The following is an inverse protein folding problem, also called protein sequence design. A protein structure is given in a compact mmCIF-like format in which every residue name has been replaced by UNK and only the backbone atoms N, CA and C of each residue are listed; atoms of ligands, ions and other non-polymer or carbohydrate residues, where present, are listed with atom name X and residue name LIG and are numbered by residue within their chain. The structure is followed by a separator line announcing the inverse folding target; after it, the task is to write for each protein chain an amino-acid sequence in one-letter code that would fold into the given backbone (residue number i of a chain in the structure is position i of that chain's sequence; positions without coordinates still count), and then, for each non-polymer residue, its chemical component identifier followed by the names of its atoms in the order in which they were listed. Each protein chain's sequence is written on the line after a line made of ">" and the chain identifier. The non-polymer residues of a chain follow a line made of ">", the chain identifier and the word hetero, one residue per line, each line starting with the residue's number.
data_IF_355540083756
#
_entry.id   IF_355540083756
#
_cell.length_a   1.000
_cell.length_b   1.000
_cell.length_c   1.000
_cell.angle_alpha   90.00
_cell.angle_beta   90.00
_cell.angle_gamma   90.00
#
_symmetry.space_group_name_H-M   'P 1'
#
loop_
_entity.id
_entity.type
_entity.pdbx_description
1 polymer ?
#
# COMPACT_ATOMS: atom_id res chain seq x y z
N UNK A 1 -11.42 -11.06 53.84
CA UNK A 1 -11.43 -10.27 54.59
C UNK A 1 -11.04 -8.66 54.05
N UNK A 2 -11.79 -8.02 54.23
CA UNK A 2 -11.48 -6.54 54.19
C UNK A 2 -11.48 -6.20 52.34
N UNK A 3 -11.76 -5.02 52.06
CA UNK A 3 -13.16 -4.57 52.61
C UNK A 3 -13.57 -3.21 51.32
N UNK A 4 -14.31 -2.98 50.94
CA UNK A 4 -15.72 -1.73 50.35
C UNK A 4 -15.01 -0.57 50.65
N UNK A 5 -15.19 0.51 49.60
CA UNK A 5 -15.70 2.18 50.14
C UNK A 5 -15.89 2.06 47.92
N UNK A 6 -17.32 2.26 48.39
CA UNK A 6 -17.67 3.02 47.65
C UNK A 6 -17.56 4.74 48.07
N UNK A 7 -18.16 5.63 46.87
CA UNK A 7 -18.41 6.99 46.90
C UNK A 7 -19.23 7.21 45.97
N UNK A 8 -20.67 8.14 46.61
CA UNK A 8 -21.38 8.68 46.54
C UNK A 8 -21.96 9.85 45.35
N UNK A 9 -22.70 9.80 44.84
CA UNK A 9 -23.63 11.19 44.09
C UNK A 9 -23.30 12.92 44.53
N UNK A 10 -23.16 13.59 43.69
CA UNK A 10 -23.72 14.88 44.02
C UNK A 10 -24.55 15.10 43.00
N UNK A 11 -25.68 15.40 43.05
CA UNK A 11 -26.34 16.49 42.50
C UNK A 11 -26.47 17.94 42.34
N UNK A 12 -26.75 18.76 41.64
CA UNK A 12 -27.59 20.27 41.78
C UNK A 12 -28.15 20.16 40.43
N UNK A 13 -28.93 21.16 40.65
CA UNK A 13 -30.04 21.55 39.64
C UNK A 13 -29.73 22.84 38.95
N UNK A 14 -30.31 23.34 38.02
CA UNK A 14 -30.41 24.41 37.39
C UNK A 14 -30.91 25.17 36.18
N UNK A 15 -31.89 25.79 36.44
CA UNK A 15 -33.21 25.95 35.48
C UNK A 15 -33.03 27.64 34.76
N UNK A 16 -33.47 27.49 33.51
CA UNK A 16 -34.56 28.24 33.56
C UNK A 16 -34.24 29.34 31.94
N UNK A 17 -35.76 29.39 30.80
CA UNK A 17 -35.69 30.15 30.52
C UNK A 17 -35.31 30.87 29.62
N UNK A 18 -35.19 31.37 27.98
CA UNK A 18 -36.41 31.67 27.55
C UNK A 18 -36.58 32.23 25.83
N UNK A 19 -37.42 31.56 24.67
CA UNK A 19 -38.09 32.14 23.79
C UNK A 19 -37.56 33.27 23.48
N UNK A 20 -37.60 33.03 21.68
CA UNK A 20 -38.16 33.90 20.37
C UNK A 20 -37.47 33.24 19.16
N UNK A 21 -38.77 32.56 18.45
CA UNK A 21 -40.03 32.88 17.64
C UNK A 21 -39.07 34.32 16.51
N UNK A 22 -38.90 33.69 14.97
CA UNK A 22 -39.62 34.18 13.62
C UNK A 22 -39.39 33.05 12.96
N UNK A 23 -40.41 33.25 11.97
CA UNK A 23 -39.63 32.56 10.42
C UNK A 23 -39.76 34.01 9.57
N UNK A 24 -40.70 33.82 8.20
CA UNK A 24 -39.24 33.62 6.73
C UNK A 24 -39.33 34.60 6.04
N UNK A 25 -38.41 34.85 5.26
CA UNK A 25 -38.54 35.64 3.52
C UNK A 25 -37.80 34.95 2.61
N UNK A 26 -38.48 34.34 1.85
CA UNK A 26 -37.94 34.47 0.32
C UNK A 26 -38.27 35.70 -0.46
N UNK A 27 -37.19 35.84 -1.25
CA UNK A 27 -37.78 36.29 -2.91
C UNK A 27 -36.71 35.59 -3.52
N UNK A 28 -36.90 35.50 -4.60
CA UNK A 28 -37.15 35.40 -6.09
C UNK A 28 -36.40 36.00 -7.05
N UNK A 29 -35.90 35.09 -8.03
CA UNK A 29 -35.43 35.71 -9.47
C UNK A 29 -34.66 36.65 -9.89
N UNK A 30 -33.30 35.97 -10.32
CA UNK A 30 -33.46 36.64 -11.52
C UNK A 30 -32.69 35.47 -13.06
N UNK A 31 -33.22 35.03 -13.54
CA UNK A 31 -32.55 34.36 -14.72
C UNK A 31 -31.84 34.90 -15.55
N UNK A 32 -30.58 34.98 -15.65
CA UNK A 32 -29.77 35.70 -16.98
C UNK A 32 -29.50 34.57 -17.52
N UNK A 33 -30.57 34.33 -18.84
CA UNK A 33 -29.65 34.30 -19.86
C UNK A 33 -28.48 34.19 -20.18
N UNK A 34 -27.34 33.09 -20.75
CA UNK A 34 -26.06 33.38 -21.26
C UNK A 34 -26.28 32.65 -22.72
N UNK A 35 -25.95 33.75 -23.51
CA UNK A 35 -25.83 32.86 -25.44
C UNK A 35 -25.30 31.82 -25.46
N UNK A 36 -25.80 31.23 -25.85
CA UNK A 36 -25.39 30.24 -26.62
C UNK A 36 -24.15 30.03 -27.33
N UNK A 37 -22.99 29.32 -27.12
CA UNK A 37 -21.70 29.56 -27.93
C UNK A 37 -21.53 28.38 -28.25
N UNK A 38 -21.64 28.04 -29.62
CA UNK A 38 -21.67 26.86 -30.33
C UNK A 38 -20.33 25.86 -30.20
N UNK A 39 -20.54 25.13 -29.19
CA UNK A 39 -19.03 24.09 -29.09
C UNK A 39 -18.54 23.47 -30.38
N UNK A 40 -17.84 23.85 -30.55
CA UNK A 40 -17.12 23.43 -32.01
C UNK A 40 -16.37 21.94 -30.98
N UNK A 41 -17.16 20.91 -31.59
CA UNK A 41 -16.45 19.58 -31.15
C UNK A 41 -15.02 19.50 -32.40
N UNK A 42 -14.09 19.77 -31.08
CA UNK A 42 -13.04 19.63 -31.77
C UNK A 42 -12.73 17.92 -31.36
N UNK A 43 -12.25 17.14 -32.29
CA UNK A 43 -12.38 15.72 -32.32
C UNK A 43 -10.90 15.72 -30.99
N UNK A 44 -10.79 15.57 -29.79
CA UNK A 44 -10.05 15.08 -28.95
C UNK A 44 -9.45 13.98 -28.42
N UNK A 45 -10.02 13.04 -29.39
CA UNK A 45 -9.86 11.51 -29.53
C UNK A 45 -8.23 11.15 -30.54
N UNK A 46 -7.64 12.34 -31.28
CA UNK A 46 -6.45 11.85 -31.69
C UNK A 46 -5.11 12.25 -31.14
N UNK A 47 -5.63 13.46 -30.17
CA UNK A 47 -4.83 13.43 -29.56
C UNK A 47 -3.86 12.90 -28.29
N UNK A 48 -4.57 11.46 -27.65
CA UNK A 48 -4.25 10.94 -26.91
C UNK A 48 -3.12 10.08 -28.04
N UNK A 49 -1.64 10.80 -27.57
CA UNK A 49 -0.59 9.89 -27.48
C UNK A 49 -0.56 8.60 -27.36
N UNK A 50 -0.31 7.91 -28.45
CA UNK A 50 1.10 7.50 -28.65
C UNK A 50 2.10 8.17 -27.66
N UNK A 51 1.88 7.23 -26.28
CA UNK A 51 2.71 7.44 -25.52
C UNK A 51 2.94 5.71 -25.72
N UNK A 52 3.90 5.42 -26.32
CA UNK A 52 4.30 3.96 -26.04
C UNK A 52 4.44 4.00 -24.65
N UNK A 53 3.30 3.08 -23.78
CA UNK A 53 3.40 2.90 -22.26
C UNK A 53 4.84 1.85 -22.42
N UNK A 54 5.93 2.65 -21.50
CA UNK A 54 6.72 2.02 -21.27
C UNK A 54 6.33 0.97 -20.20
N UNK A 55 6.65 -0.40 -20.20
CA UNK A 55 6.40 -1.41 -19.93
C UNK A 55 6.78 -1.75 -19.40
N UNK A 56 7.29 -1.16 -17.75
CA UNK A 56 8.12 -1.34 -16.67
C UNK A 56 7.73 -3.05 -16.27
N UNK A 57 9.37 -3.22 -16.30
CA UNK A 57 9.33 -5.09 -15.62
C UNK A 57 8.96 -5.16 -14.85
N UNK A 58 8.95 -6.26 -13.47
CA UNK A 58 8.47 -6.52 -12.50
C UNK A 58 9.73 -6.00 -11.18
N UNK A 59 10.96 -5.70 -11.24
CA UNK A 59 11.91 -5.16 -10.78
C UNK A 59 11.80 -3.89 -10.82
N UNK A 60 11.65 -3.19 -12.05
CA UNK A 60 11.45 -1.81 -12.24
C UNK A 60 10.36 -0.94 -11.40
N UNK A 61 9.20 -1.65 -11.52
CA UNK A 61 7.88 -1.36 -10.32
C UNK A 61 7.96 -1.30 -8.71
N UNK A 62 9.08 -2.81 -8.52
CA UNK A 62 8.95 -2.50 -7.08
C UNK A 62 10.06 -1.78 -6.42
N UNK A 63 11.40 -1.21 -7.42
CA UNK A 63 12.26 -0.02 -7.38
C UNK A 63 11.33 1.26 -6.82
N UNK A 64 10.64 1.19 -7.69
CA UNK A 64 9.32 2.87 -7.77
C UNK A 64 8.97 2.53 -6.57
N UNK A 65 8.27 1.62 -6.47
CA UNK A 65 7.38 1.34 -4.85
C UNK A 65 8.31 2.20 -3.70
N UNK A 66 9.69 1.35 -3.40
CA UNK A 66 10.50 0.99 -2.93
C UNK A 66 11.19 2.62 -2.73
N UNK A 67 11.38 3.20 -3.85
CA UNK A 67 12.13 4.87 -3.85
C UNK A 67 11.06 5.40 -3.08
N UNK A 68 9.51 5.45 -3.54
CA UNK A 68 8.10 6.17 -3.00
C UNK A 68 7.93 5.99 -1.45
N UNK A 69 7.77 4.51 -1.45
CA UNK A 69 8.20 4.17 0.45
C UNK A 69 8.91 5.21 0.96
N UNK A 70 10.44 5.29 0.55
CA UNK A 70 11.75 6.31 1.29
C UNK A 70 11.25 7.27 0.92
N UNK A 71 10.52 8.28 0.54
CA UNK A 71 10.37 9.51 0.38
C UNK A 71 9.85 10.12 1.94
N UNK A 72 10.49 10.48 2.12
CA UNK A 72 10.51 11.50 3.99
C UNK A 72 9.31 12.42 3.71
N UNK A 73 8.34 12.25 5.03
CA UNK A 73 7.46 12.65 5.13
C UNK A 73 7.36 14.24 6.06
N UNK A 74 8.18 15.23 5.63
CA UNK A 74 8.70 16.12 6.69
C UNK A 74 7.81 16.51 8.48
N UNK A 75 8.43 16.47 9.38
CA UNK A 75 8.28 16.36 10.29
C UNK A 75 8.19 17.77 11.35
N UNK A 76 8.46 18.49 10.14
CA UNK A 76 7.95 20.42 10.64
C UNK A 76 6.94 20.83 10.34
N UNK A 77 6.03 20.14 9.68
CA UNK A 77 4.64 20.54 9.65
C UNK A 77 3.76 19.55 10.63
N UNK A 78 3.07 20.76 11.39
CA UNK A 78 1.60 20.28 12.16
C UNK A 78 1.39 19.15 11.09
N UNK A 79 1.03 18.03 12.13
CA UNK A 79 0.05 16.67 11.52
C UNK A 79 -1.78 17.05 10.53
N UNK A 80 -2.12 18.14 10.65
CA UNK A 80 -3.29 18.83 10.13
C UNK A 80 -2.90 19.26 8.83
N UNK A 81 -1.87 19.31 8.33
CA UNK A 81 -0.95 19.79 7.11
C UNK A 81 -0.31 18.69 6.19
N UNK A 82 -0.27 17.91 6.92
CA UNK A 82 0.66 16.57 6.05
C UNK A 82 -0.16 15.57 5.08
N UNK A 83 -1.83 16.00 5.22
CA UNK A 83 -2.61 15.43 4.73
C UNK A 83 -2.48 15.51 3.06
N UNK A 84 -1.84 16.80 2.27
CA UNK A 84 -2.00 16.75 1.17
C UNK A 84 -0.66 16.10 0.59
N UNK A 85 0.18 16.10 1.95
CA UNK A 85 1.66 15.08 0.78
C UNK A 85 1.41 14.00 1.34
N UNK A 86 0.75 13.40 2.13
CA UNK A 86 0.44 12.07 2.32
C UNK A 86 -0.35 11.42 1.26
N UNK A 87 -1.29 12.28 0.64
CA UNK A 87 -2.23 12.04 -0.25
C UNK A 87 -1.47 11.46 -1.84
N UNK A 88 -0.63 12.47 -1.95
CA UNK A 88 0.32 12.59 -3.35
C UNK A 88 1.73 11.54 -2.99
N UNK A 89 2.21 11.05 -2.10
CA UNK A 89 2.83 9.84 -1.52
C UNK A 89 2.21 8.99 -2.18
N UNK A 90 0.98 8.79 -1.33
CA UNK A 90 -0.08 7.59 -1.59
C UNK A 90 -0.80 7.36 -2.84
N UNK A 91 -0.79 8.21 -3.93
CA UNK A 91 -1.19 8.23 -5.30
C UNK A 91 0.12 7.76 -5.72
N UNK A 92 1.32 8.34 -5.99
CA UNK A 92 2.31 8.05 -6.16
C UNK A 92 2.79 6.75 -5.87
N UNK A 93 2.53 5.86 -5.18
CA UNK A 93 2.54 4.77 -4.15
C UNK A 93 1.95 3.36 -5.20
N UNK A 94 0.38 4.07 -5.28
CA UNK A 94 -0.38 3.30 -5.62
C UNK A 94 -0.59 3.43 -7.42
N UNK A 95 0.14 3.86 -7.82
CA UNK A 95 -0.06 3.74 -9.63
C UNK A 95 0.32 2.72 -9.96
N UNK A 96 1.36 2.03 -9.21
CA UNK A 96 2.44 0.99 -9.96
C UNK A 96 0.96 -0.21 -9.83
N UNK A 97 0.36 -0.34 -8.83
CA UNK A 97 -0.51 -1.25 -8.49
C UNK A 97 -1.47 -1.89 -9.67
N UNK A 98 -1.96 -2.90 -9.79
CA UNK A 98 -3.42 -3.40 -10.22
C UNK A 98 -4.46 -2.99 -9.86
N UNK A 99 -5.43 -2.40 -10.52
CA UNK A 99 -7.09 -2.34 -9.67
C UNK A 99 -7.49 -3.59 -8.53
N UNK A 100 -6.96 -4.92 -9.24
CA UNK A 100 -7.60 -5.99 -8.28
C UNK A 100 -6.17 -6.58 -7.54
N UNK A 101 -5.06 -5.29 -7.43
CA UNK A 101 -3.95 -5.60 -6.81
C UNK A 101 -4.19 -6.45 -5.32
N UNK A 102 -3.12 -7.37 -4.96
CA UNK A 102 -3.84 -8.17 -3.41
C UNK A 102 -2.76 -8.54 -2.42
N UNK A 103 -2.48 -8.78 -1.65
CA UNK A 103 -1.65 -9.49 -0.92
C UNK A 103 -1.83 -10.23 -0.07
N UNK A 104 -0.95 -11.44 0.01
CA UNK A 104 -1.51 -12.58 0.18
C UNK A 104 -0.23 -12.87 1.88
N UNK A 105 -0.97 -13.87 2.27
CA UNK A 105 0.52 -14.57 3.46
C UNK A 105 0.76 -15.90 2.70
N UNK A 106 1.94 -15.65 2.37
CA UNK A 106 3.02 -16.74 1.94
C UNK A 106 2.42 -18.63 2.52
N UNK A 107 2.20 -18.50 3.59
CA UNK A 107 2.39 -19.55 4.50
C UNK A 107 0.69 -19.93 4.42
N UNK A 108 0.10 -19.61 4.34
CA UNK A 108 -1.54 -19.85 4.67
C UNK A 108 -2.32 -19.84 3.08
N UNK A 109 -1.61 -19.08 2.26
CA UNK A 109 -2.06 -18.80 1.04
C UNK A 109 -3.54 -17.71 0.94
N UNK A 110 -3.60 -17.43 2.40
CA UNK A 110 -4.99 -16.19 2.53
C UNK A 110 -4.49 -15.01 2.30
N UNK A 111 -5.89 -14.22 1.88
CA UNK A 111 -6.07 -12.58 1.84
C UNK A 111 -5.43 -11.59 3.17
N UNK A 112 -4.18 -10.87 2.85
CA UNK A 112 -4.34 -10.09 4.03
C UNK A 112 -4.97 -8.78 3.40
N UNK A 113 -4.83 -8.51 2.81
CA UNK A 113 -5.67 -7.30 1.21
C UNK A 113 -6.02 -7.48 0.48
N UNK A 114 -7.48 -7.74 0.20
CA UNK A 114 -8.11 -7.93 -0.80
C UNK A 114 -8.08 -7.07 -2.22
N UNK A 115 -8.06 -6.02 -1.66
CA UNK A 115 -7.61 -5.43 -3.29
C UNK A 115 -6.80 -3.86 -3.34
N UNK A 116 -7.11 -3.17 -4.01
CA UNK A 116 -6.21 -1.67 -3.89
C UNK A 116 -6.56 -0.66 -2.95
N UNK A 117 -8.07 -0.83 -2.43
CA UNK A 117 -8.80 0.17 -1.66
C UNK A 117 -8.05 -0.09 -0.54
N UNK A 118 -8.07 -1.68 0.08
CA UNK A 118 -7.10 -2.24 1.46
C UNK A 118 -5.94 -1.82 1.38
N UNK A 119 -5.14 -1.94 0.23
CA UNK A 119 -3.90 -1.54 0.10
C UNK A 119 -3.60 -0.07 0.56
N UNK A 120 -4.69 1.27 -0.13
CA UNK A 120 -4.51 2.27 0.16
C UNK A 120 -4.52 2.75 1.11
N UNK A 121 -5.83 2.30 1.97
CA UNK A 121 -5.85 2.36 3.40
C UNK A 121 -4.73 1.90 3.94
N UNK A 122 -4.13 0.65 4.07
CA UNK A 122 -3.18 0.28 5.02
C UNK A 122 -2.05 1.45 4.89
N UNK A 123 -1.32 1.67 3.22
CA UNK A 123 0.12 2.69 3.12
C UNK A 123 -0.51 3.38 4.09
N UNK A 124 -2.25 4.84 3.64
CA UNK A 124 -2.18 5.47 4.02
C UNK A 124 -1.87 5.53 5.33
N UNK A 125 -2.19 4.68 6.27
CA UNK A 125 -1.70 4.77 7.64
C UNK A 125 -0.63 4.70 8.06
N UNK A 126 0.07 3.62 7.01
CA UNK A 126 2.25 3.31 7.27
C UNK A 126 2.49 4.48 7.25
N UNK A 127 2.24 5.48 6.07
CA UNK A 127 2.74 7.08 5.88
C UNK A 127 2.56 7.24 6.59
N UNK A 128 1.18 7.68 7.46
CA UNK A 128 0.91 9.26 8.31
C UNK A 128 1.31 8.76 9.53
N UNK A 129 1.43 7.36 10.22
CA UNK A 129 1.77 7.09 11.17
C UNK A 129 3.37 6.61 11.53
N UNK A 130 4.12 6.20 10.11
CA UNK A 130 5.49 5.41 10.56
C UNK A 130 6.46 6.82 10.70
N UNK A 131 6.49 8.43 10.36
CA UNK A 131 7.52 9.24 10.74
C UNK A 131 8.22 9.79 9.58
N UNK A 132 9.61 10.04 9.57
CA UNK A 132 10.41 10.09 8.60
C UNK A 132 11.76 9.22 8.72
N UNK A 133 11.30 8.47 9.75
CA UNK A 133 12.63 7.26 9.34
C UNK A 133 11.80 6.26 8.78
N UNK A 134 10.75 5.71 8.14
CA UNK A 134 10.20 4.60 7.79
C UNK A 134 11.00 4.70 6.33
N UNK A 135 11.70 3.26 6.18
CA UNK A 135 12.86 2.86 4.98
C UNK A 135 12.53 1.26 4.64
N UNK A 136 12.62 1.11 3.70
CA UNK A 136 12.15 -0.56 2.89
C UNK A 136 13.98 -0.51 2.18
N UNK A 137 14.56 -1.07 2.25
CA UNK A 137 15.71 -1.90 1.77
C UNK A 137 15.35 -3.51 1.34
N UNK A 138 15.58 -3.53 -0.01
CA UNK A 138 15.85 -4.45 -0.78
C UNK A 138 17.36 -5.22 -0.53
N UNK A 139 17.49 -6.15 0.39
CA UNK A 139 18.74 -6.86 0.70
C UNK A 139 19.09 -8.06 -0.36
N UNK A 140 18.79 -8.63 -1.31
CA UNK A 140 18.50 -9.77 -1.65
C UNK A 140 17.18 -9.63 -2.92
N UNK A 141 17.86 -10.08 -4.35
CA UNK A 141 16.72 -9.94 -5.30
C UNK A 141 16.57 -11.13 -5.97
N UNK A 142 15.83 -11.97 -6.63
CA UNK A 142 15.99 -12.77 -7.68
C UNK A 142 14.16 -12.28 -8.62
N UNK A 143 15.49 -12.45 -9.98
CA UNK A 143 13.77 -11.90 -10.85
C UNK A 143 13.91 -12.61 -12.30
N UNK A 144 12.38 -13.31 -12.19
CA UNK A 144 11.72 -14.06 -13.57
C UNK A 144 11.55 -13.57 -14.43
N UNK A 145 12.27 -13.45 -15.41
CA UNK A 145 12.06 -12.51 -16.56
C UNK A 145 10.61 -13.50 -17.51
N UNK A 146 10.13 -12.43 -17.77
CA UNK A 146 8.87 -12.88 -18.49
C UNK A 146 9.70 -13.80 -20.32
N UNK A 147 9.52 -14.95 -20.74
CA UNK A 147 10.30 -15.11 -21.96
C UNK A 147 9.32 -14.39 -23.30
N UNK A 148 7.79 -13.78 -23.24
CA UNK A 148 7.69 -13.12 -24.14
C UNK A 148 6.47 -11.65 -23.70
N UNK A 149 7.07 -11.12 -24.56
CA UNK A 149 6.18 -9.33 -23.90
C UNK A 149 4.73 -9.29 -23.41
N UNK A 150 4.22 -9.03 -21.97
CA UNK A 150 3.20 -9.30 -21.55
C UNK A 150 2.76 -10.14 -20.73
N UNK A 151 3.67 -11.28 -20.64
CA UNK A 151 3.49 -12.20 -19.55
C UNK A 151 3.82 -11.95 -18.42
N UNK A 152 3.71 -12.85 -17.74
CA UNK A 152 3.80 -12.91 -16.10
C UNK A 152 5.33 -12.72 -15.68
N UNK A 153 5.20 -11.57 -15.13
CA UNK A 153 7.07 -11.53 -14.84
C UNK A 153 6.68 -11.49 -13.00
N UNK A 154 8.08 -11.93 -11.92
CA UNK A 154 7.67 -12.54 -10.92
C UNK A 154 9.27 -11.67 -10.17
N UNK A 155 9.37 -11.47 -8.78
CA UNK A 155 10.49 -10.98 -7.90
C UNK A 155 10.59 -11.43 -7.05
N UNK A 156 11.21 -12.15 -6.49
CA UNK A 156 11.38 -12.18 -4.65
C UNK A 156 12.45 -11.88 -4.56
N UNK A 157 12.21 -11.11 -3.37
CA UNK A 157 12.97 -9.75 -2.67
C UNK A 157 12.83 -9.90 -0.93
N UNK A 158 14.31 -10.23 -0.65
CA UNK A 158 14.77 -10.23 1.07
C UNK A 158 14.26 -8.66 1.04
N UNK A 159 13.68 -8.51 2.01
CA UNK A 159 13.56 -6.96 2.38
C UNK A 159 13.62 -6.73 3.36
N UNK A 160 13.98 -5.51 4.20
CA UNK A 160 14.82 -4.65 5.39
C UNK A 160 13.29 -3.66 5.68
N UNK A 161 12.40 -3.94 6.63
CA UNK A 161 11.44 -2.64 7.04
C UNK A 161 11.82 -2.35 8.06
N UNK A 162 12.45 -0.77 8.09
CA UNK A 162 12.65 0.09 9.26
C UNK A 162 11.81 1.22 9.76
N UNK A 163 11.27 0.79 10.74
CA UNK A 163 10.52 2.14 11.71
C UNK A 163 9.24 1.80 11.00
N UNK A 164 8.26 0.68 10.55
CA UNK A 164 7.12 1.04 9.83
C UNK A 164 6.03 0.33 11.11
N UNK A 165 5.15 1.49 11.44
CA UNK A 165 4.29 0.91 12.21
C UNK A 165 3.02 -0.41 11.10
N UNK A 166 2.56 -0.74 12.46
CA UNK A 166 1.53 -1.98 11.80
C UNK A 166 -0.12 -1.47 12.31
N UNK A 167 -1.08 -1.49 11.70
CA UNK A 167 -2.17 -1.29 11.68
C UNK A 167 -2.69 -2.67 12.87
N UNK A 168 -3.74 -2.09 13.67
CA UNK A 168 -3.93 -3.32 14.92
C UNK A 168 -5.45 -3.83 13.98
N UNK A 169 -5.75 -5.39 14.00
CA UNK A 169 -6.85 -5.41 13.23
C UNK A 169 -7.75 -5.54 14.46
N UNK A 170 -8.90 -5.21 13.63
CA UNK A 170 -10.26 -4.58 15.03
C UNK A 170 -10.75 -3.10 15.33
N UNK A 171 -9.27 -2.25 15.14
CA UNK A 171 -9.43 -1.32 15.59
C UNK A 171 -9.03 -0.06 14.61
N UNK A 172 -9.83 1.21 15.06
CA UNK A 172 -10.03 2.33 14.37
C UNK A 172 -8.43 2.65 13.27
N UNK A 173 -8.84 2.71 12.15
CA UNK A 173 -7.14 3.79 11.47
C UNK A 173 -7.32 5.00 11.68
N UNK A 174 -7.68 6.33 12.89
CA UNK A 174 -7.98 7.29 12.91
C UNK A 174 -6.71 7.73 14.00
N UNK A 175 -5.81 7.17 14.39
CA UNK A 175 -4.22 7.54 14.55
C UNK A 175 -3.48 6.85 15.46
N UNK A 176 -2.77 7.02 16.49
CA UNK A 176 -1.78 6.37 17.09
C UNK A 176 -2.32 5.36 17.99
N UNK A 177 -3.71 5.58 18.31
CA UNK A 177 -4.15 3.92 18.86
C UNK A 177 -4.35 2.91 18.42
N UNK A 178 -4.50 3.37 16.75
CA UNK A 178 -5.18 1.99 16.03
C UNK A 178 -3.95 1.39 15.33
N UNK A 179 -2.81 1.64 16.07
CA UNK A 179 -1.23 1.07 15.34
C UNK A 179 -0.51 0.85 16.39
N UNK A 180 0.24 -0.52 16.07
CA UNK A 180 1.75 -0.89 16.92
C UNK A 180 2.78 -0.01 16.18
N UNK A 181 3.28 0.33 17.35
CA UNK A 181 4.20 2.02 17.45
C UNK A 181 5.57 1.12 16.24
N UNK A 182 6.20 1.99 15.99
CA UNK A 182 7.20 1.57 15.16
C UNK A 182 8.20 0.21 15.25
N UNK A 183 8.83 -0.04 14.68
CA UNK A 183 9.31 -1.61 14.56
C UNK A 183 10.29 -1.48 13.42
N UNK A 184 11.43 -2.77 13.13
CA UNK A 184 12.12 -3.23 12.20
C UNK A 184 11.34 -5.01 11.92
N UNK A 185 10.78 -5.09 10.32
CA UNK A 185 10.61 -6.48 10.46
C UNK A 185 11.34 -6.69 9.27
N UNK A 186 11.86 -7.95 9.29
CA UNK A 186 12.27 -8.74 7.74
C UNK A 186 11.79 -9.40 7.10
N UNK A 187 11.12 -8.87 6.12
CA UNK A 187 10.31 -9.98 4.90
C UNK A 187 11.00 -10.84 3.84
N UNK A 188 10.51 -12.00 3.23
CA UNK A 188 10.88 -12.11 1.73
C UNK A 188 9.48 -11.82 1.06
N UNK A 189 9.25 -11.24 0.03
CA UNK A 189 8.36 -10.90 -0.62
C UNK A 189 7.97 -11.40 -2.03
N UNK A 190 7.23 -12.16 -2.46
CA UNK A 190 7.29 -12.64 -3.72
C UNK A 190 6.34 -11.25 -4.53
N UNK A 191 7.15 -10.98 -5.54
CA UNK A 191 5.84 -10.01 -6.56
C UNK A 191 5.43 -10.97 -7.26
N UNK A 192 4.20 -10.42 -8.22
CA UNK A 192 4.05 -10.82 -8.97
C UNK A 192 3.26 -9.43 -10.54
N UNK A 193 3.74 -9.25 -11.25
CA UNK A 193 3.39 -8.54 -12.02
C UNK A 193 3.09 -8.60 -13.68
N UNK A 194 1.99 -8.49 -14.34
CA UNK A 194 1.54 -8.15 -15.64
C UNK A 194 1.08 -6.82 -16.09
N UNK A 195 1.72 -6.62 -17.62
CA UNK A 195 0.78 -5.17 -17.79
C UNK A 195 1.92 -3.74 -17.90
N UNK A 196 2.90 -4.15 -17.08
CA UNK A 196 3.61 -3.25 -16.13
C UNK A 196 2.59 -2.58 -15.12
N UNK A 197 2.01 -3.26 -14.14
CA UNK A 197 1.28 -3.33 -13.10
C UNK A 197 1.76 -4.61 -12.15
N UNK A 198 1.85 -4.25 -10.57
CA UNK A 198 1.75 -5.02 -9.65
C UNK A 198 0.43 -5.75 -9.29
N UNK A 199 0.22 -7.25 -9.60
CA UNK A 199 -1.05 -7.97 -9.45
C UNK A 199 -0.92 -8.58 -7.88
N UNK A 200 -0.12 -9.35 -7.65
CA UNK A 200 -0.17 -9.68 -6.17
C UNK A 200 1.40 -9.48 -5.32
N UNK A 201 1.12 -9.64 -4.35
CA UNK A 201 2.25 -9.75 -3.22
C UNK A 201 2.31 -10.93 -2.90
N UNK A 202 2.91 -11.93 -2.04
CA UNK A 202 3.41 -12.78 -1.02
C UNK A 202 4.54 -12.32 -0.41
N UNK A 203 3.69 -11.98 1.01
CA UNK A 203 4.82 -12.04 1.95
C UNK A 203 4.76 -13.12 2.72
N UNK A 204 6.44 -13.11 3.03
CA UNK A 204 6.93 -14.32 4.21
C UNK A 204 7.47 -13.54 5.44
N UNK A 205 7.48 -13.79 6.60
CA UNK A 205 8.56 -13.24 7.56
C UNK A 205 9.77 -14.09 7.39
N UNK A 206 10.86 -13.56 7.52
CA UNK A 206 12.02 -13.84 7.65
C UNK A 206 12.74 -14.08 9.23
N UNK A 207 12.23 -15.43 9.46
CA UNK A 207 12.28 -15.47 11.02
C UNK A 207 13.86 -15.59 10.92
N UNK A 208 14.27 -16.24 10.19
CA UNK A 208 15.84 -16.81 10.23
C UNK A 208 16.72 -15.76 9.84
N UNK A 209 16.05 -14.92 9.25
CA UNK A 209 17.30 -13.18 8.73
C UNK A 209 18.02 -13.58 7.70
N UNK A 210 17.45 -14.95 6.96
CA UNK A 210 18.20 -15.29 6.18
C UNK A 210 19.21 -14.45 5.15
N UNK A 211 18.18 -13.50 5.03
CA UNK A 211 18.18 -11.87 3.91
C UNK A 211 19.49 -11.00 4.36
N UNK A 212 19.49 -11.02 5.86
CA UNK A 212 20.77 -10.29 6.24
C UNK A 212 22.03 -10.91 6.19
N UNK A 213 22.05 -12.45 6.37
CA UNK A 213 23.36 -13.10 6.71
C UNK A 213 24.23 -12.80 5.07
N UNK A 214 25.57 -11.95 5.48
CA UNK A 214 26.43 -12.00 4.28
C UNK A 214 27.17 -12.90 3.99
N UNK A 215 27.14 -13.75 5.21
CA UNK A 215 28.09 -15.26 4.53
C UNK A 215 27.22 -16.21 3.90
N UNK A 216 25.55 -16.10 3.93
CA UNK A 216 25.14 -17.22 3.06
C UNK A 216 24.86 -16.67 1.98
N UNK A 217 25.98 -17.63 0.65
CA UNK A 217 25.73 -17.56 -0.43
C UNK A 217 24.30 -17.23 -1.29
N UNK A 218 24.06 -17.07 -2.76
CA UNK A 218 23.21 -16.88 -3.59
C UNK A 218 22.18 -18.87 -3.32
N UNK A 219 23.44 -19.59 -3.40
CA UNK A 219 23.25 -21.45 -3.33
C UNK A 219 22.31 -21.65 -2.34
N UNK A 220 22.99 -20.85 -1.09
CA UNK A 220 22.37 -21.52 0.62
C UNK A 220 21.40 -21.14 0.82
N UNK A 221 20.76 -19.52 -0.13
CA UNK A 221 20.03 -19.07 -0.05
C UNK A 221 18.46 -19.77 -0.88
N UNK A 222 18.96 -20.42 -1.85
CA UNK A 222 18.18 -21.08 -3.04
C UNK A 222 17.45 -22.53 -2.50
N UNK A 223 18.59 -22.99 -1.57
CA UNK A 223 18.03 -24.14 -0.78
C UNK A 223 17.09 -24.26 0.49
N UNK A 224 17.29 -22.71 0.86
CA UNK A 224 15.94 -22.31 2.00
C UNK A 224 15.22 -23.08 1.73
N UNK A 225 13.80 -23.51 2.67
CA UNK A 225 12.69 -23.49 2.71
C UNK A 225 11.84 -22.65 1.98
N UNK A 226 12.07 -21.43 2.41
CA UNK A 226 11.54 -20.00 2.34
C UNK A 226 11.42 -20.08 0.87
N UNK A 227 12.98 -19.79 0.26
CA UNK A 227 12.90 -19.53 -1.49
C UNK A 227 12.03 -20.92 -2.06
N UNK A 228 12.24 -21.82 -1.71
CA UNK A 228 11.44 -23.04 -2.20
C UNK A 228 9.67 -23.18 -2.17
N UNK A 229 9.75 -22.42 -1.41
CA UNK A 229 7.97 -22.70 -0.64
C UNK A 229 7.42 -21.55 -1.89
N UNK A 230 8.13 -20.22 -1.56
CA UNK A 230 7.74 -19.07 -3.11
C UNK A 230 8.17 -19.94 -4.36
N UNK A 231 8.97 -20.38 -5.02
CA UNK A 231 9.01 -21.24 -6.28
C UNK A 231 7.86 -21.94 -6.98
N UNK A 232 7.38 -22.91 -5.57
CA UNK A 232 6.12 -23.62 -5.45
C UNK A 232 4.95 -22.30 -5.65
N UNK A 233 4.75 -21.32 -5.50
CA UNK A 233 3.73 -20.80 -5.77
C UNK A 233 3.90 -19.87 -7.00
N UNK A 234 5.09 -19.76 -7.50
CA UNK A 234 5.34 -19.04 -9.09
C UNK A 234 4.48 -20.40 -9.65
N UNK A 235 5.02 -21.69 -9.94
CA UNK A 235 4.47 -22.64 -10.27
C UNK A 235 2.99 -23.16 -10.60
N UNK A 236 2.39 -22.74 -9.30
CA UNK A 236 1.26 -23.11 -9.35
C UNK A 236 0.17 -21.82 -9.88
N UNK A 237 0.43 -21.00 -9.80
CA UNK A 237 0.18 -19.46 -10.40
C UNK A 237 0.03 -19.58 -11.72
N UNK A 238 1.05 -19.84 -12.57
CA UNK A 238 1.09 -20.05 -13.86
C UNK A 238 0.53 -21.64 -14.08
N UNK A 239 0.48 -22.08 -13.58
CA UNK A 239 -0.43 -23.60 -14.10
C UNK A 239 -1.87 -22.81 -13.90
N UNK A 240 -2.13 -21.90 -12.81
CA UNK A 240 -3.51 -21.51 -12.87
C UNK A 240 -4.35 -20.74 -13.74
N UNK A 241 -2.82 -19.67 -14.53
CA UNK A 241 -3.22 -18.78 -15.20
C UNK A 241 -2.97 -18.91 -16.69
N UNK A 242 -2.65 -20.55 -16.63
CA UNK A 242 -2.54 -21.25 -18.62
C UNK A 242 -0.94 -20.84 -18.79
N UNK A 243 0.06 -19.99 -18.25
CA UNK A 243 1.07 -19.25 -18.24
C UNK A 243 2.33 -20.22 -18.22
N UNK A 244 3.43 -20.12 -19.22
CA UNK A 244 4.40 -20.82 -19.08
C UNK A 244 5.53 -20.37 -17.89
N UNK A 245 5.74 -21.01 -17.01
CA UNK A 245 6.93 -20.14 -15.72
C UNK A 245 7.70 -19.65 -16.64
N UNK A 246 8.23 -19.00 -15.80
CA UNK A 246 9.56 -17.82 -16.68
C UNK A 246 10.96 -18.49 -16.34
N UNK A 247 11.60 -18.71 -16.76
CA UNK A 247 12.92 -20.02 -16.91
C UNK A 247 14.21 -18.80 -17.08
N UNK A 248 14.26 -17.79 -17.41
CA UNK A 248 15.38 -16.93 -17.04
C UNK A 248 15.25 -16.33 -15.27
N UNK A 249 16.64 -16.34 -15.05
CA UNK A 249 16.30 -15.99 -13.70
C UNK A 249 17.44 -15.16 -13.25
N UNK A 250 17.20 -14.32 -12.99
CA UNK A 250 18.35 -13.30 -12.30
C UNK A 250 18.87 -12.92 -11.03
N UNK A 251 19.88 -12.65 -10.92
CA UNK A 251 20.48 -12.46 -9.15
C UNK A 251 20.72 -11.16 -8.51
N UNK A 252 20.42 -10.75 -7.83
CA UNK A 252 21.12 -9.23 -7.44
C UNK A 252 21.15 -9.34 -5.68
N UNK A 253 22.10 -8.61 -5.62
CA UNK A 253 22.78 -8.71 -3.70
C UNK A 253 22.97 -7.18 -3.57
#
# INVERSE_FOLDING_TARGET
>A
MRQLVAMKEGTSNGADKTVSKSEPVQPAQKTEEKPQQEEVKVDDDEQQQQQMAMTFNCCQLVNFTDEVFNQKIPNNVPIEHRGPTIEKKLADFCQFFAKDAMVVDANTKKPILEDLRDIRTRYQTVFRESGSDLEIKTLRRWYFEADEEGALEYCIDFEHHAHIVSPRPGLRLDGALGVVGPRDVDLITLYKSSNGKIDCMWLLPDKNRIGQDKILGQTDLEESQAYQGLLEIIEEDAKKSKAAVPTKVHYYD
#
